data_IF_735025402843
#
_entry.id   IF_735025402843
#
_cell.length_a   1.000
_cell.length_b   1.000
_cell.length_c   1.000
_cell.angle_alpha   90.00
_cell.angle_beta   90.00
_cell.angle_gamma   90.00
#
_symmetry.space_group_name_H-M   'P 1'
#
loop_
_entity.id
_entity.type
_entity.pdbx_description
1 polymer ?
#
# COMPACT_ATOMS: atom_id res chain seq x y z
N UNK A 1 -22.52 -46.50 13.95
CA UNK A 1 -21.03 -46.33 14.26
C UNK A 1 -21.05 -44.78 13.82
N UNK A 2 -21.18 -44.22 15.23
CA UNK A 2 -20.55 -42.80 15.48
C UNK A 2 -21.61 -42.73 16.82
N UNK A 3 -21.45 -43.73 17.84
CA UNK A 3 -22.02 -42.61 19.09
C UNK A 3 -20.28 -42.81 19.48
N UNK A 4 -19.92 -41.39 21.09
CA UNK A 4 -19.10 -40.87 21.22
C UNK A 4 -18.22 -39.92 20.59
N UNK A 5 -19.13 -38.30 20.91
CA UNK A 5 -18.32 -37.02 21.10
C UNK A 5 -18.19 -36.68 22.40
N UNK A 6 -18.10 -37.18 23.30
CA UNK A 6 -18.32 -36.51 24.64
C UNK A 6 -16.37 -36.20 24.54
N UNK A 7 -16.80 -34.91 25.29
CA UNK A 7 -15.59 -33.90 25.76
C UNK A 7 -14.22 -33.50 24.30
N UNK A 8 -14.64 -32.82 23.52
CA UNK A 8 -14.27 -31.42 23.05
C UNK A 8 -14.23 -30.47 24.41
N UNK A 9 -13.73 -30.71 25.65
CA UNK A 9 -13.48 -29.73 26.85
C UNK A 9 -12.16 -29.06 26.05
N UNK A 10 -11.77 -28.32 25.44
CA UNK A 10 -10.59 -27.57 25.55
C UNK A 10 -10.53 -26.26 26.06
N UNK A 11 -9.50 -26.20 26.94
CA UNK A 11 -8.86 -25.65 27.91
C UNK A 11 -8.73 -23.94 26.95
N UNK A 12 -8.74 -23.96 25.65
CA UNK A 12 -9.35 -22.51 24.77
C UNK A 12 -10.48 -21.96 24.95
N UNK A 13 -10.33 -21.21 25.74
CA UNK A 13 -11.85 -20.41 26.04
C UNK A 13 -12.78 -20.00 24.42
N UNK A 14 -11.98 -19.41 23.23
CA UNK A 14 -12.47 -19.83 22.13
C UNK A 14 -12.98 -20.69 21.67
N UNK A 15 -12.73 -22.04 21.77
CA UNK A 15 -13.13 -23.36 21.39
C UNK A 15 -14.46 -23.44 21.68
N UNK A 16 -14.64 -23.26 23.07
CA UNK A 16 -15.69 -23.50 24.17
C UNK A 16 -16.94 -22.34 23.74
N UNK A 17 -16.21 -21.14 23.24
CA UNK A 17 -17.38 -19.89 22.21
C UNK A 17 -18.28 -20.63 21.10
N UNK A 18 -17.08 -21.02 20.00
CA UNK A 18 -17.42 -21.59 19.00
C UNK A 18 -18.17 -23.17 19.37
N UNK A 19 -17.90 -23.88 20.37
CA UNK A 19 -19.10 -24.84 20.15
C UNK A 19 -20.14 -24.45 20.62
N UNK A 20 -20.51 -23.17 21.79
CA UNK A 20 -22.20 -23.21 22.07
C UNK A 20 -22.30 -22.02 20.76
N UNK A 21 -21.82 -21.83 19.58
CA UNK A 21 -22.42 -21.03 18.83
C UNK A 21 -23.02 -21.78 17.50
N UNK A 22 -21.83 -23.49 17.70
CA UNK A 22 -22.45 -24.21 16.71
C UNK A 22 -23.62 -24.90 17.16
N UNK A 23 -24.17 -25.40 18.26
CA UNK A 23 -24.99 -25.61 18.61
C UNK A 23 -26.21 -24.75 18.92
N UNK A 24 -25.91 -24.09 19.22
CA UNK A 24 -26.93 -22.60 19.25
C UNK A 24 -27.73 -22.66 17.81
N UNK A 25 -26.81 -22.23 16.85
CA UNK A 25 -27.26 -22.52 15.44
C UNK A 25 -27.88 -23.98 15.07
N UNK A 26 -27.39 -24.92 15.30
CA UNK A 26 -28.17 -26.48 15.02
C UNK A 26 -29.52 -26.74 15.50
N UNK A 27 -29.74 -25.64 16.66
CA UNK A 27 -31.07 -26.09 17.48
C UNK A 27 -31.94 -25.11 16.94
N UNK A 28 -31.37 -23.87 16.53
CA UNK A 28 -32.14 -22.85 15.62
C UNK A 28 -32.97 -23.76 14.46
N UNK A 29 -31.72 -24.23 13.09
CA UNK A 29 -31.93 -24.80 12.22
C UNK A 29 -32.55 -25.65 12.46
N UNK A 30 -32.71 -26.93 13.51
CA UNK A 30 -33.47 -28.01 13.51
C UNK A 30 -34.83 -27.69 14.00
N UNK A 31 -35.07 -26.54 15.03
CA UNK A 31 -36.57 -25.91 15.39
C UNK A 31 -36.97 -25.89 13.86
N UNK A 32 -36.23 -24.92 13.43
CA UNK A 32 -37.42 -23.92 12.39
C UNK A 32 -36.37 -23.47 11.39
N UNK A 33 -36.25 -24.95 10.60
CA UNK A 33 -35.47 -24.80 9.31
C UNK A 33 -36.21 -23.94 8.40
N UNK A 34 -37.44 -23.21 8.34
CA UNK A 34 -38.17 -22.68 7.61
C UNK A 34 -37.96 -20.96 7.56
N UNK A 35 -36.62 -20.95 8.79
CA UNK A 35 -36.02 -19.37 8.69
C UNK A 35 -34.72 -19.54 7.87
N UNK A 36 -34.40 -21.04 7.45
CA UNK A 36 -33.10 -20.18 6.23
C UNK A 36 -33.52 -20.08 5.23
N UNK A 37 -34.97 -19.68 4.96
CA UNK A 37 -35.39 -19.65 3.36
C UNK A 37 -35.28 -18.10 3.85
N UNK A 38 -34.79 -17.28 4.42
CA UNK A 38 -34.86 -15.44 4.32
C UNK A 38 -33.15 -15.67 4.47
N UNK A 39 -33.16 -14.92 3.31
CA UNK A 39 -31.35 -14.36 3.08
C UNK A 39 -30.85 -13.33 4.35
N UNK A 40 -31.56 -12.72 5.19
CA UNK A 40 -31.14 -11.85 6.13
C UNK A 40 -30.39 -12.96 7.49
N UNK A 41 -31.52 -14.19 7.57
CA UNK A 41 -30.98 -15.07 8.71
C UNK A 41 -29.94 -16.23 7.84
N UNK A 42 -29.56 -16.59 6.98
CA UNK A 42 -28.49 -16.84 5.96
C UNK A 42 -27.21 -16.31 6.81
N UNK A 43 -27.65 -15.01 6.23
CA UNK A 43 -26.46 -13.91 6.52
C UNK A 43 -25.76 -13.20 7.26
N UNK A 44 -26.54 -13.34 8.38
CA UNK A 44 -26.61 -13.57 9.45
C UNK A 44 -25.95 -14.30 10.46
N UNK A 45 -26.13 -15.63 9.91
CA UNK A 45 -25.86 -17.23 10.88
C UNK A 45 -24.56 -17.21 9.96
N UNK A 46 -23.99 -17.21 8.03
CA UNK A 46 -23.10 -16.79 8.08
C UNK A 46 -21.97 -16.30 8.73
N UNK A 47 -22.59 -14.78 8.79
CA UNK A 47 -21.85 -13.71 9.60
C UNK A 47 -20.92 -14.32 10.75
N UNK A 48 -22.13 -14.39 11.69
CA UNK A 48 -21.71 -14.97 13.57
C UNK A 48 -20.33 -16.54 12.98
N UNK A 49 -20.89 -17.38 12.45
CA UNK A 49 -20.03 -18.43 11.88
C UNK A 49 -18.97 -18.11 11.34
N UNK A 50 -18.84 -17.12 10.51
CA UNK A 50 -17.13 -16.82 10.12
C UNK A 50 -16.27 -16.29 10.88
N UNK A 51 -17.26 -15.29 11.97
CA UNK A 51 -16.68 -14.61 13.09
C UNK A 51 -16.03 -15.29 14.22
N UNK A 52 -16.93 -16.20 14.54
CA UNK A 52 -16.89 -16.97 15.89
C UNK A 52 -15.31 -18.21 14.95
N UNK A 53 -15.30 -18.43 13.90
CA UNK A 53 -14.07 -19.32 13.42
C UNK A 53 -13.06 -18.67 13.34
N UNK A 54 -12.79 -17.32 12.63
CA UNK A 54 -11.72 -16.35 12.60
C UNK A 54 -11.44 -16.06 14.16
N UNK A 55 -11.55 -15.50 15.38
CA UNK A 55 -12.02 -15.32 16.33
C UNK A 55 -11.31 -16.14 17.08
N UNK A 56 -11.95 -17.80 17.11
CA UNK A 56 -11.07 -18.94 18.15
C UNK A 56 -9.77 -19.30 17.14
N UNK A 57 -9.42 -19.26 15.85
CA UNK A 57 -8.36 -19.71 15.05
C UNK A 57 -7.38 -18.63 14.34
N UNK A 58 -7.99 -17.41 14.62
CA UNK A 58 -6.91 -16.63 14.13
C UNK A 58 -5.64 -16.34 14.83
N UNK A 59 -4.69 -16.25 14.79
CA UNK A 59 -3.63 -15.55 15.50
C UNK A 59 -3.41 -14.12 15.79
N UNK A 60 -3.84 -13.77 16.76
CA UNK A 60 -3.24 -12.49 16.81
C UNK A 60 -2.70 -11.20 16.26
N UNK A 61 -1.11 -11.98 16.18
CA UNK A 61 0.01 -11.71 15.57
C UNK A 61 -0.23 -11.61 14.14
N UNK A 62 -0.99 -12.32 13.27
CA UNK A 62 -1.42 -12.28 11.71
C UNK A 62 -2.08 -10.99 11.96
N UNK A 63 -3.06 -10.83 12.62
CA UNK A 63 -3.95 -9.47 12.43
C UNK A 63 -3.35 -8.47 12.63
N UNK A 64 -2.33 -8.32 13.53
CA UNK A 64 -1.50 -6.84 14.03
C UNK A 64 -0.27 -6.89 12.74
N UNK A 65 0.13 -7.80 12.45
CA UNK A 65 0.97 -8.07 11.44
C UNK A 65 0.17 -7.44 9.90
N UNK A 66 -1.03 -7.95 9.37
CA UNK A 66 -1.80 -7.08 8.28
C UNK A 66 -1.56 -6.02 8.45
N UNK A 67 -2.42 -5.45 10.06
CA UNK A 67 -2.65 -3.82 10.37
C UNK A 67 -1.61 -3.01 9.66
N UNK A 68 -0.19 -3.15 10.42
CA UNK A 68 0.78 -2.73 9.92
C UNK A 68 1.18 -2.27 9.11
N UNK A 69 1.22 -3.58 8.03
CA UNK A 69 1.56 -3.85 6.40
C UNK A 69 0.37 -2.80 5.99
N UNK A 70 -0.60 -3.00 6.53
CA UNK A 70 -1.73 -1.84 5.28
C UNK A 70 -1.83 -0.74 6.53
N UNK A 71 -1.09 0.01 7.52
CA UNK A 71 -1.03 1.30 7.79
C UNK A 71 0.53 1.72 6.67
N UNK A 72 1.35 1.06 6.60
CA UNK A 72 2.53 1.18 6.32
C UNK A 72 2.63 1.62 4.62
N UNK A 73 1.67 0.73 3.96
CA UNK A 73 1.25 0.93 2.39
C UNK A 73 0.20 1.85 2.36
N UNK A 74 -0.32 2.32 3.16
CA UNK A 74 -1.39 3.48 3.02
C UNK A 74 -0.33 4.86 3.21
N UNK A 75 0.82 4.74 3.95
CA UNK A 75 1.59 6.08 4.40
C UNK A 75 2.68 6.05 2.56
N UNK A 76 2.96 5.11 2.01
CA UNK A 76 3.47 5.01 0.72
C UNK A 76 2.91 5.39 -0.10
N UNK A 77 1.04 5.03 -0.22
CA UNK A 77 0.28 5.34 -1.54
C UNK A 77 -0.12 7.01 -0.92
N UNK A 78 -0.63 7.63 0.05
CA UNK A 78 -0.44 8.98 -0.09
C UNK A 78 0.23 9.58 -0.44
N UNK A 79 1.98 9.14 0.07
CA UNK A 79 2.99 10.23 -0.35
C UNK A 79 3.29 10.13 -2.06
N UNK A 80 3.21 8.54 -3.15
CA UNK A 80 2.54 8.98 -4.06
C UNK A 80 1.98 9.61 -4.53
N UNK A 81 0.42 9.37 -4.13
CA UNK A 81 -0.72 10.27 -4.69
C UNK A 81 -0.26 12.10 -4.49
N UNK A 82 0.20 12.44 -3.77
CA UNK A 82 0.93 13.76 -3.20
C UNK A 82 2.21 14.24 -4.03
N UNK A 83 2.55 13.14 -5.02
CA UNK A 83 4.13 14.04 -5.28
C UNK A 83 3.57 13.82 -6.88
N UNK A 84 2.30 12.58 -7.40
CA UNK A 84 1.94 13.21 -8.47
C UNK A 84 1.02 14.23 -8.99
N UNK A 85 0.64 14.25 -7.64
CA UNK A 85 -0.21 15.63 -8.38
C UNK A 85 0.31 17.10 -7.75
N UNK A 86 1.41 17.24 -7.20
CA UNK A 86 2.31 18.27 -7.72
C UNK A 86 3.07 17.86 -8.25
N UNK A 87 2.68 18.51 -9.85
CA UNK A 87 3.05 18.59 -11.44
C UNK A 87 4.37 19.77 -11.54
N UNK A 88 4.12 20.87 -10.85
CA UNK A 88 4.77 22.09 -11.63
C UNK A 88 6.25 22.17 -10.26
N UNK A 89 6.54 21.91 -9.51
CA UNK A 89 7.35 22.07 -8.88
C UNK A 89 7.93 21.11 -7.69
N UNK A 90 9.49 20.74 -7.53
CA UNK A 90 9.93 19.15 -7.01
C UNK A 90 9.65 19.05 -5.32
N UNK A 91 8.69 18.47 -5.06
CA UNK A 91 8.16 17.72 -4.06
C UNK A 91 9.71 17.31 -3.12
N UNK A 92 9.69 17.74 -1.98
CA UNK A 92 10.68 17.61 -0.45
C UNK A 92 10.22 16.36 0.36
N UNK A 93 11.51 15.97 0.91
CA UNK A 93 10.89 15.04 2.03
C UNK A 93 10.67 15.68 2.90
N UNK A 94 11.02 17.03 3.11
CA UNK A 94 10.28 17.85 4.78
C UNK A 94 8.52 17.93 4.40
N UNK A 95 8.17 18.26 3.38
CA UNK A 95 6.63 18.27 2.41
C UNK A 95 6.20 17.23 2.76
N UNK A 96 6.61 15.99 2.04
CA UNK A 96 6.27 14.24 2.73
C UNK A 96 5.75 14.30 4.10
N UNK A 97 6.78 14.73 4.56
CA UNK A 97 6.42 14.01 6.04
C UNK A 97 5.36 15.22 6.81
N UNK A 98 5.53 16.74 6.70
CA UNK A 98 4.18 17.38 7.02
C UNK A 98 2.99 16.72 5.88
N UNK A 99 2.92 16.54 5.03
CA UNK A 99 1.49 16.19 4.64
C UNK A 99 1.14 14.59 5.44
N UNK A 100 2.07 14.32 5.61
CA UNK A 100 1.12 12.67 5.54
C UNK A 100 1.45 12.68 7.21
N UNK A 101 1.99 13.31 8.09
CA UNK A 101 2.02 13.62 9.55
C UNK A 101 2.98 12.57 9.91
N UNK A 102 4.48 12.11 9.73
CA UNK A 102 5.04 11.07 10.14
C UNK A 102 6.66 11.47 10.07
N UNK A 103 7.25 11.13 11.05
CA UNK A 103 8.90 11.43 10.68
C UNK A 103 9.33 11.21 9.81
N UNK A 104 10.67 11.78 9.10
CA UNK A 104 11.77 11.05 8.16
C UNK A 104 12.13 9.17 8.35
N UNK A 105 12.24 9.12 9.72
CA UNK A 105 12.68 7.62 10.00
C UNK A 105 11.06 6.63 9.67
N UNK A 106 9.99 7.28 9.86
CA UNK A 106 9.35 6.27 9.66
C UNK A 106 9.00 6.54 8.13
N UNK A 107 8.47 7.59 7.70
CA UNK A 107 8.75 7.37 5.93
C UNK A 107 9.55 6.57 5.20
N UNK A 108 11.09 6.05 5.64
CA UNK A 108 11.92 5.88 5.10
C UNK A 108 11.45 4.38 5.48
N UNK A 109 11.63 3.93 6.76
CA UNK A 109 11.35 2.58 6.66
C UNK A 109 10.09 1.96 6.13
N UNK A 110 9.19 2.73 5.91
CA UNK A 110 7.43 2.21 5.27
C UNK A 110 8.10 2.15 3.68
N UNK A 111 8.89 2.95 3.46
CA UNK A 111 9.50 2.66 1.52
C UNK A 111 10.10 1.72 1.43
N UNK A 112 10.96 1.39 2.23
CA UNK A 112 11.97 0.50 2.66
C UNK A 112 10.93 -1.16 2.63
N UNK A 113 10.31 -1.24 3.37
CA UNK A 113 9.76 -2.19 3.48
C UNK A 113 8.58 -2.55 2.33
N UNK A 114 8.12 -1.18 1.88
CA UNK A 114 6.94 -1.62 0.66
C UNK A 114 7.02 -1.56 -0.58
N UNK A 115 8.19 -0.32 -1.08
CA UNK A 115 8.83 -0.73 -2.42
C UNK A 115 9.55 -1.01 -2.41
N UNK A 116 10.78 -1.07 -1.65
CA UNK A 116 12.22 -1.91 -1.67
C UNK A 116 13.36 -1.14 -2.02
N UNK A 117 12.90 0.36 -2.00
CA UNK A 117 13.69 1.57 -1.93
C UNK A 117 13.38 2.72 -0.80
N UNK A 118 13.98 3.77 -0.66
CA UNK A 118 14.29 4.53 0.10
C UNK A 118 13.39 5.82 -0.61
N UNK A 119 12.73 6.76 0.30
CA UNK A 119 11.73 7.89 -0.41
C UNK A 119 12.96 9.05 -1.18
N UNK A 120 13.93 8.97 -1.11
CA UNK A 120 14.76 10.27 -1.27
C UNK A 120 14.98 9.41 -3.17
N UNK A 121 15.16 8.22 -3.36
CA UNK A 121 15.56 7.63 -4.52
C UNK A 121 13.90 7.35 -5.21
N UNK A 122 13.73 7.58 -4.83
CA UNK A 122 12.03 7.12 -5.30
C UNK A 122 11.79 9.00 -5.76
N UNK A 123 11.61 9.90 -4.93
CA UNK A 123 11.87 11.61 -5.29
C UNK A 123 12.39 11.84 -6.57
N UNK A 124 13.95 11.15 -6.40
CA UNK A 124 14.89 11.54 -7.54
C UNK A 124 14.53 10.94 -9.11
N UNK A 125 13.77 9.50 -8.69
CA UNK A 125 13.11 9.13 -10.32
C UNK A 125 12.19 9.63 -10.77
N UNK A 126 11.00 10.39 -9.81
CA UNK A 126 9.94 11.40 -10.07
C UNK A 126 10.62 12.19 -11.02
N UNK A 127 11.65 13.14 -10.51
CA UNK A 127 12.32 14.35 -10.63
C UNK A 127 12.86 13.61 -12.07
N UNK A 128 13.74 12.77 -12.16
CA UNK A 128 14.44 12.51 -14.06
C UNK A 128 12.96 12.11 -14.67
N UNK A 129 12.24 11.44 -14.31
CA UNK A 129 10.98 11.50 -15.02
C UNK A 129 10.44 13.08 -15.87
N UNK A 130 10.06 13.57 -14.77
CA UNK A 130 9.30 15.13 -15.08
C UNK A 130 10.60 16.07 -15.71
N UNK A 131 12.10 15.57 -15.76
CA UNK A 131 12.75 16.20 -16.95
C UNK A 131 12.77 15.59 -18.36
N UNK A 132 12.83 14.21 -18.43
CA UNK A 132 12.65 13.80 -19.35
C UNK A 132 11.53 14.52 -20.50
N UNK A 133 10.23 14.15 -19.53
CA UNK A 133 8.81 14.66 -20.10
C UNK A 133 9.45 16.15 -20.75
N UNK A 134 9.69 17.00 -19.76
CA UNK A 134 9.79 18.34 -20.28
C UNK A 134 10.61 18.78 -21.54
N UNK A 135 11.83 18.13 -21.12
CA UNK A 135 13.29 17.89 -22.40
C UNK A 135 12.31 17.44 -23.72
N UNK A 136 11.45 16.22 -23.98
CA UNK A 136 10.49 15.85 -25.03
C UNK A 136 9.56 17.04 -25.46
N UNK A 137 8.80 17.68 -24.46
CA UNK A 137 7.67 18.64 -25.03
C UNK A 137 8.14 19.74 -25.67
N UNK A 138 10.01 20.31 -25.46
CA UNK A 138 10.50 21.43 -26.35
C UNK A 138 9.92 21.83 -27.71
N UNK A 139 8.71 22.33 -28.11
CA UNK A 139 8.57 22.37 -29.41
C UNK A 139 9.32 23.42 -29.65
N UNK A 140 9.64 24.34 -28.98
CA UNK A 140 9.71 25.97 -29.39
C UNK A 140 11.78 26.15 -29.29
N UNK A 141 12.28 24.90 -29.28
CA UNK A 141 13.93 24.44 -29.03
C UNK A 141 14.38 25.45 -28.11
N UNK A 142 13.56 26.39 -27.19
CA UNK A 142 14.41 27.10 -26.48
C UNK A 142 14.80 26.82 -24.86
N UNK A 143 14.65 25.38 -24.59
CA UNK A 143 14.86 25.24 -23.49
C UNK A 143 15.94 24.07 -23.61
N UNK A 144 16.91 25.26 -22.35
CA UNK A 144 18.44 24.07 -22.17
C UNK A 144 18.10 23.18 -20.83
N UNK A 145 19.13 21.84 -21.57
CA UNK A 145 18.91 20.89 -20.48
C UNK A 145 18.97 21.59 -18.39
N UNK A 146 20.25 22.51 -18.81
CA UNK A 146 20.80 22.97 -17.35
C UNK A 146 19.56 23.57 -17.03
N UNK A 147 18.88 24.18 -17.42
CA UNK A 147 17.54 25.04 -16.92
C UNK A 147 16.42 24.21 -16.75
N UNK A 148 16.22 23.00 -17.14
CA UNK A 148 15.09 22.20 -16.73
C UNK A 148 15.61 21.56 -15.73
N UNK A 149 16.84 20.92 -15.46
CA UNK A 149 17.82 20.45 -14.58
C UNK A 149 17.56 20.64 -13.23
N UNK A 150 17.78 21.80 -13.29
CA UNK A 150 18.10 23.12 -12.11
C UNK A 150 16.36 23.16 -11.96
N UNK A 151 15.50 23.47 -12.67
CA UNK A 151 13.75 24.00 -12.15
C UNK A 151 13.32 22.34 -11.49
N UNK A 152 13.89 20.92 -12.01
CA UNK A 152 13.42 19.80 -10.97
C UNK A 152 14.36 19.34 -10.06
N UNK A 153 15.37 20.68 -9.51
CA UNK A 153 15.91 20.36 -7.89
C UNK A 153 17.46 19.81 -8.71
N UNK A 154 18.01 19.69 -9.38
CA UNK A 154 19.61 19.22 -9.86
C UNK A 154 20.45 20.00 -9.82
N UNK A 155 21.33 20.68 -9.09
CA UNK A 155 22.22 21.49 -8.35
C UNK A 155 23.53 20.97 -9.05
N UNK A 156 23.97 19.79 -9.04
CA UNK A 156 25.03 19.19 -9.58
C UNK A 156 25.22 18.64 -11.67
N UNK A 157 25.07 18.73 -12.13
CA UNK A 157 24.78 18.92 -13.61
C UNK A 157 26.16 17.47 -13.97
N UNK A 158 26.74 17.20 -13.43
CA UNK A 158 27.42 15.68 -13.73
C UNK A 158 26.87 14.41 -13.53
N UNK A 159 26.75 14.92 -11.71
CA UNK A 159 25.63 13.45 -10.82
C UNK A 159 24.35 13.63 -11.83
N UNK A 160 23.55 14.82 -11.77
CA UNK A 160 22.34 14.72 -13.14
C UNK A 160 22.40 13.67 -14.29
N UNK A 161 23.49 13.86 -14.98
CA UNK A 161 23.78 13.45 -16.30
C UNK A 161 23.85 12.24 -16.21
N UNK A 162 24.43 11.50 -14.77
CA UNK A 162 25.33 10.23 -14.65
C UNK A 162 23.74 9.44 -14.44
N UNK A 163 23.06 10.24 -13.27
CA UNK A 163 21.71 9.65 -12.93
C UNK A 163 20.93 9.40 -14.17
N UNK A 164 20.84 10.09 -14.74
CA UNK A 164 20.01 10.26 -15.66
C UNK A 164 20.22 9.03 -17.46
N UNK A 165 21.46 8.85 -17.37
CA UNK A 165 21.65 7.96 -18.52
C UNK A 165 21.77 6.40 -17.93
N UNK A 166 21.76 6.68 -16.20
CA UNK A 166 21.81 5.52 -15.79
C UNK A 166 20.23 4.55 -15.88
N UNK A 167 19.20 5.95 -15.78
CA UNK A 167 17.87 5.68 -15.55
C UNK A 167 17.25 5.42 -16.98
N UNK A 168 17.78 5.98 -17.69
CA UNK A 168 17.67 6.26 -19.50
C UNK A 168 18.23 5.45 -20.39
N UNK A 169 19.38 5.30 -20.10
CA UNK A 169 19.91 4.66 -21.34
C UNK A 169 20.46 5.81 -22.39
N UNK A 170 19.97 6.97 -21.88
CA UNK A 170 20.56 8.15 -22.98
C UNK A 170 21.10 9.39 -22.28
N UNK A 171 21.98 10.13 -22.90
CA UNK A 171 22.15 11.51 -22.29
C UNK A 171 21.07 12.39 -22.27
N UNK A 172 20.70 13.53 -21.72
CA UNK A 172 19.46 14.80 -21.42
C UNK A 172 19.57 15.42 -22.72
N UNK A 173 20.69 15.25 -23.55
CA UNK A 173 20.91 16.32 -24.67
C UNK A 173 20.83 15.09 -26.16
N UNK A 174 20.50 14.06 -26.04
CA UNK A 174 20.38 13.32 -26.43
C UNK A 174 18.55 12.95 -26.83
N UNK A 175 18.15 12.95 -25.51
CA UNK A 175 16.22 13.54 -25.06
C UNK A 175 15.91 14.54 -25.94
N UNK A 176 16.44 15.89 -26.10
CA UNK A 176 16.36 17.02 -26.36
C UNK A 176 16.61 17.62 -27.65
N UNK A 177 17.62 16.38 -28.41
CA UNK A 177 17.42 16.61 -29.75
C UNK A 177 16.70 15.17 -30.33
N UNK A 178 16.29 14.60 -30.20
CA UNK A 178 15.22 13.77 -30.62
C UNK A 178 13.75 13.47 -31.30
N UNK A 179 13.43 15.44 -30.76
CA UNK A 179 12.21 15.66 -30.95
C UNK A 179 12.13 16.12 -32.69
N UNK A 180 12.43 15.45 -33.30
CA UNK A 180 11.96 15.09 -34.10
C UNK A 180 10.81 14.43 -35.22
#
# INVERSE_FOLDING_TARGET
MLRNCESISSKSPGLNELRDLLLSTSNIIHDNNKLLSYSSVRNGLRQALLTGLITTFANPQIKTANQRTLAKTKIVKKAKEFVLENTLEPVTIAELCEFIGVSRRTLQMCFQEIMGTNPVQYLRAVRLNRVRRNLRLNETGKLKVQDVACHWGFWHLSSFTADYKRMFGELPSHTLYRTA
#
